data_IF_538962877540
#
_entry.id   IF_538962877540
#
_cell.length_a   1.000
_cell.length_b   1.000
_cell.length_c   1.000
_cell.angle_alpha   90.00
_cell.angle_beta   90.00
_cell.angle_gamma   90.00
#
_symmetry.space_group_name_H-M   'P 1'
#
loop_
_entity.id
_entity.type
_entity.pdbx_description
1 polymer ?
#
# COMPACT_ATOMS: atom_id res chain seq x y z
N UNK A 1 13.42 -4.95 -39.70
CA UNK A 1 13.36 -3.43 -39.19
C UNK A 1 12.78 -2.77 -38.38
N UNK A 2 11.25 -3.14 -39.03
CA UNK A 2 10.31 -1.63 -37.40
C UNK A 2 10.42 -2.49 -36.18
N UNK A 3 10.62 -3.99 -35.46
CA UNK A 3 11.19 -4.39 -34.14
C UNK A 3 12.82 -3.48 -33.76
N UNK A 4 13.09 -3.38 -34.23
CA UNK A 4 14.96 -2.91 -33.98
C UNK A 4 14.49 -1.52 -34.36
N UNK A 5 13.74 -0.69 -34.55
CA UNK A 5 13.47 1.06 -34.60
C UNK A 5 12.26 1.29 -32.97
N UNK A 6 11.55 0.50 -33.39
CA UNK A 6 10.68 0.55 -31.99
C UNK A 6 11.12 0.03 -30.45
N UNK A 7 12.55 -0.58 -30.71
CA UNK A 7 13.23 -1.09 -29.69
C UNK A 7 13.53 0.36 -29.39
N UNK A 8 14.92 0.83 -30.36
CA UNK A 8 15.42 1.98 -30.29
C UNK A 8 14.93 2.90 -29.65
N UNK A 9 13.83 3.08 -30.04
CA UNK A 9 12.52 4.49 -29.58
C UNK A 9 12.59 3.94 -27.94
N UNK A 10 12.25 3.27 -27.57
CA UNK A 10 11.86 2.50 -25.91
C UNK A 10 13.25 3.16 -25.24
N UNK A 11 14.58 2.77 -25.84
CA UNK A 11 15.86 2.33 -25.35
C UNK A 11 16.04 3.90 -25.12
N UNK A 12 15.73 5.11 -25.98
CA UNK A 12 15.85 6.05 -26.44
C UNK A 12 15.65 7.20 -25.08
N UNK A 13 13.59 6.47 -25.17
CA UNK A 13 13.00 7.67 -24.22
C UNK A 13 12.87 7.19 -22.62
N UNK A 14 13.58 6.02 -22.96
CA UNK A 14 13.92 5.24 -21.38
C UNK A 14 15.18 6.30 -20.88
N UNK A 15 16.10 6.53 -21.79
CA UNK A 15 17.38 7.51 -21.34
C UNK A 15 16.51 8.85 -21.16
N UNK A 16 16.22 9.24 -22.15
CA UNK A 16 15.52 10.74 -21.70
C UNK A 16 15.07 10.38 -20.28
N UNK A 17 13.62 10.09 -20.15
CA UNK A 17 13.12 10.13 -19.12
C UNK A 17 14.40 9.29 -17.78
N UNK A 18 15.36 8.68 -17.86
CA UNK A 18 16.70 8.67 -16.79
C UNK A 18 17.31 9.95 -16.52
N UNK A 19 17.90 10.76 -18.08
CA UNK A 19 18.49 12.00 -17.75
C UNK A 19 17.38 13.10 -16.96
N UNK A 20 16.29 13.33 -17.35
CA UNK A 20 15.76 14.14 -16.95
C UNK A 20 15.31 13.72 -15.27
N UNK A 21 15.02 12.93 -14.93
CA UNK A 21 14.71 12.61 -13.66
C UNK A 21 16.42 12.34 -12.88
N UNK A 22 17.34 12.72 -13.13
CA UNK A 22 18.85 12.88 -12.95
C UNK A 22 18.89 14.24 -13.14
N UNK A 23 18.62 15.32 -13.88
CA UNK A 23 18.45 16.15 -13.91
C UNK A 23 17.61 16.87 -13.01
N UNK A 24 16.49 16.43 -12.36
CA UNK A 24 15.85 16.64 -11.41
C UNK A 24 16.13 16.59 -10.09
N UNK A 25 17.02 14.96 -9.65
CA UNK A 25 17.18 14.94 -8.68
C UNK A 25 18.68 15.60 -8.56
N UNK A 26 19.53 15.77 -9.57
CA UNK A 26 21.08 16.42 -9.54
C UNK A 26 20.46 18.13 -9.11
N UNK A 27 19.31 18.98 -9.46
CA UNK A 27 18.60 20.03 -8.92
C UNK A 27 18.54 20.32 -7.65
N UNK A 28 17.79 19.10 -7.25
CA UNK A 28 17.48 18.84 -5.52
C UNK A 28 19.22 18.71 -4.74
N UNK A 29 20.18 17.92 -5.49
CA UNK A 29 20.94 17.96 -4.80
C UNK A 29 22.51 18.76 -4.87
N UNK A 30 22.34 20.01 -6.08
CA UNK A 30 22.92 21.18 -6.61
C UNK A 30 22.87 21.65 -5.19
N UNK A 31 23.83 21.74 -4.53
CA UNK A 31 24.43 22.68 -3.09
C UNK A 31 25.16 21.86 -2.31
N UNK A 32 26.43 20.53 -3.26
CA UNK A 32 26.59 19.35 -2.56
C UNK A 32 28.18 19.80 -1.84
N UNK A 33 28.27 20.96 -0.87
CA UNK A 33 29.32 20.80 0.05
C UNK A 33 28.91 20.19 1.74
N UNK A 34 29.25 18.90 2.04
CA UNK A 34 28.90 18.22 2.93
C UNK A 34 27.09 18.39 3.42
N UNK A 35 26.48 17.90 2.72
CA UNK A 35 25.13 17.86 3.03
C UNK A 35 25.13 16.43 3.92
N UNK A 36 24.87 17.22 5.77
CA UNK A 36 24.76 16.00 6.67
C UNK A 36 23.64 15.32 6.75
N UNK A 37 22.95 14.36 6.33
CA UNK A 37 21.92 13.81 6.20
C UNK A 37 21.85 13.70 8.35
N UNK A 38 20.42 13.76 8.75
CA UNK A 38 20.08 14.05 9.77
C UNK A 38 18.69 12.74 10.06
N UNK A 39 19.32 11.50 10.86
CA UNK A 39 18.01 10.88 11.06
C UNK A 39 16.42 11.76 11.81
N UNK A 40 15.50 11.64 10.76
CA UNK A 40 14.09 11.59 11.00
C UNK A 40 13.60 10.94 12.62
N UNK A 41 14.03 11.64 14.05
CA UNK A 41 13.40 11.19 15.33
C UNK A 41 13.60 9.25 14.84
N UNK A 42 13.30 8.84 15.68
CA UNK A 42 13.31 7.45 16.03
C UNK A 42 13.41 6.47 14.70
N UNK A 43 12.81 6.73 14.00
CA UNK A 43 12.76 6.04 12.86
C UNK A 43 14.18 6.24 11.74
N UNK A 44 15.03 6.63 11.91
CA UNK A 44 16.44 6.41 11.60
C UNK A 44 16.15 6.51 9.60
N UNK A 45 15.03 7.64 9.29
CA UNK A 45 14.84 8.01 7.91
C UNK A 45 15.77 9.29 7.83
N UNK A 46 16.74 9.66 7.13
CA UNK A 46 17.64 10.37 6.41
C UNK A 46 16.83 10.89 5.52
N UNK A 47 17.12 12.49 5.62
CA UNK A 47 16.46 13.79 5.08
C UNK A 47 17.77 14.80 5.01
N UNK A 48 17.53 15.44 4.09
CA UNK A 48 18.33 16.63 3.88
C UNK A 48 17.51 18.51 4.68
N UNK A 49 18.14 18.65 5.24
CA UNK A 49 17.62 19.66 6.36
C UNK A 49 17.49 20.80 5.11
N UNK A 50 18.25 20.89 4.17
CA UNK A 50 18.49 22.33 2.87
C UNK A 50 17.52 22.26 1.98
N UNK A 51 17.00 21.07 2.10
CA UNK A 51 15.88 20.93 0.58
C UNK A 51 14.27 20.92 1.52
N UNK A 52 13.44 21.81 1.36
CA UNK A 52 12.04 21.65 1.98
C UNK A 52 11.73 20.40 1.12
N UNK A 53 11.72 19.80 0.43
CA UNK A 53 11.32 18.49 -0.41
C UNK A 53 11.50 17.52 -0.17
N UNK A 54 12.82 17.54 0.90
CA UNK A 54 13.41 16.11 1.58
C UNK A 54 12.41 15.42 2.45
N UNK A 55 11.99 16.86 3.75
CA UNK A 55 11.14 15.72 4.63
C UNK A 55 9.98 15.58 3.96
N UNK A 56 9.15 16.18 3.41
CA UNK A 56 7.58 15.08 3.06
C UNK A 56 8.38 14.09 1.83
N UNK A 57 9.41 13.97 1.40
CA UNK A 57 9.68 12.56 0.45
C UNK A 57 10.20 11.57 1.67
N UNK A 58 10.82 11.95 2.98
CA UNK A 58 11.23 10.89 4.31
C UNK A 58 10.10 10.54 4.42
N UNK A 59 9.18 11.30 4.85
CA UNK A 59 7.66 11.17 5.22
C UNK A 59 6.89 9.70 5.00
N UNK A 60 7.11 10.03 3.11
CA UNK A 60 6.41 8.82 2.68
C UNK A 60 6.82 8.05 2.85
N UNK A 61 8.27 7.34 3.10
CA UNK A 61 8.95 6.28 3.13
C UNK A 61 7.90 5.51 4.62
N UNK A 62 7.29 6.17 5.40
CA UNK A 62 6.73 5.58 6.25
C UNK A 62 4.67 4.88 5.87
N UNK A 63 4.59 5.57 5.24
CA UNK A 63 2.90 5.04 4.55
C UNK A 63 2.85 3.58 4.08
N UNK A 64 4.17 2.64 3.94
CA UNK A 64 3.76 1.22 4.38
C UNK A 64 3.18 1.22 5.85
N UNK A 65 3.95 1.10 6.63
CA UNK A 65 3.35 0.96 7.92
C UNK A 65 2.27 2.14 8.48
N UNK A 66 2.01 3.12 8.22
CA UNK A 66 0.70 3.46 7.95
C UNK A 66 -0.57 3.06 7.98
N UNK A 67 -0.28 2.49 6.63
CA UNK A 67 -1.46 1.48 5.83
C UNK A 67 -1.22 0.30 6.70
N UNK A 68 -0.53 -0.44 7.51
CA UNK A 68 -0.81 -1.14 7.99
C UNK A 68 -1.30 -0.80 9.40
N UNK A 69 -1.07 -0.37 10.35
CA UNK A 69 -1.74 0.83 10.96
C UNK A 69 -3.01 0.94 10.83
N UNK A 70 -3.76 1.62 9.46
CA UNK A 70 -4.82 1.97 9.27
C UNK A 70 -5.38 0.64 9.51
N UNK A 71 -5.15 -0.78 8.58
CA UNK A 71 -6.03 -2.07 8.62
C UNK A 71 -5.91 -2.51 9.65
N UNK A 72 -4.92 -1.97 10.68
CA UNK A 72 -5.26 -2.80 11.84
C UNK A 72 -6.47 -2.26 12.73
N UNK A 73 -6.50 -0.54 12.62
CA UNK A 73 -7.68 0.09 13.52
C UNK A 73 -8.85 -0.05 12.83
N UNK A 74 -8.87 -0.25 11.11
CA UNK A 74 -10.07 -0.52 11.00
C UNK A 74 -10.88 -1.77 10.68
N UNK A 75 -9.84 -2.80 11.43
CA UNK A 75 -9.96 -4.26 11.84
C UNK A 75 -10.88 -3.84 13.42
N UNK A 76 -10.21 -3.24 14.54
CA UNK A 76 -10.77 -3.36 15.30
C UNK A 76 -11.91 -2.36 15.87
N UNK A 77 -11.92 -1.25 14.69
CA UNK A 77 -12.85 -0.91 14.88
C UNK A 77 -14.30 -1.49 14.59
N UNK A 78 -14.24 -2.13 13.21
CA UNK A 78 -15.32 -2.42 12.54
C UNK A 78 -15.53 -3.62 13.11
N UNK A 79 -14.53 -4.59 13.04
CA UNK A 79 -14.81 -5.90 13.12
C UNK A 79 -14.88 -6.83 11.87
N UNK A 80 -14.54 -5.90 10.97
CA UNK A 80 -14.65 -6.56 9.41
C UNK A 80 -13.17 -7.79 9.60
N UNK A 81 -13.38 -8.80 8.26
CA UNK A 81 -12.42 -9.73 7.97
C UNK A 81 -11.60 -9.30 7.01
N UNK A 82 -11.88 -8.13 5.82
CA UNK A 82 -11.44 -7.72 5.01
C UNK A 82 -9.88 -7.14 4.97
N UNK A 83 -9.59 -6.27 6.08
CA UNK A 83 -8.08 -5.85 6.92
C UNK A 83 -7.25 -6.92 6.98
N UNK A 84 -7.77 -7.72 7.51
CA UNK A 84 -7.13 -8.77 8.38
C UNK A 84 -6.41 -9.52 6.90
N UNK A 85 -7.44 -9.76 5.96
CA UNK A 85 -7.30 -10.30 4.75
C UNK A 85 -6.32 -9.69 3.86
N UNK A 86 -6.19 -8.02 3.57
CA UNK A 86 -5.38 -7.12 3.54
C UNK A 86 -3.84 -7.23 3.83
N UNK A 87 -3.80 -7.29 5.46
CA UNK A 87 -2.78 -7.56 5.63
C UNK A 87 -2.03 -8.66 5.43
N UNK A 88 -2.43 -9.54 5.86
CA UNK A 88 -2.05 -10.97 5.36
C UNK A 88 -1.73 -10.92 3.96
N UNK A 89 -2.08 -10.71 2.95
CA UNK A 89 -1.78 -10.41 1.61
C UNK A 89 -0.32 -9.61 1.74
N UNK A 90 -0.37 -8.23 2.14
CA UNK A 90 0.65 -7.99 2.62
C UNK A 90 2.09 -8.29 2.76
N UNK A 91 2.12 -9.28 4.51
CA UNK A 91 2.83 -10.11 4.70
C UNK A 91 3.29 -11.06 3.88
N UNK A 92 2.24 -11.81 3.03
CA UNK A 92 3.12 -13.02 1.94
C UNK A 92 3.47 -12.49 1.34
N UNK A 93 3.11 -10.99 0.45
CA UNK A 93 3.92 -10.13 -0.31
C UNK A 93 5.89 -9.98 -0.01
N UNK A 94 5.45 -9.50 1.28
CA UNK A 94 6.83 -9.15 2.01
C UNK A 94 8.06 -10.54 2.18
N UNK A 95 6.97 -11.72 2.41
CA UNK A 95 7.99 -13.07 2.46
C UNK A 95 8.23 -13.28 1.19
N UNK A 96 7.66 -13.09 0.08
CA UNK A 96 7.86 -13.02 -1.27
C UNK A 96 9.00 -12.39 -1.69
N UNK A 97 8.86 -11.36 -1.33
CA UNK A 97 10.02 -10.92 -1.35
C UNK A 97 11.26 -10.60 -0.74
N UNK A 98 11.44 -11.48 0.61
CA UNK A 98 12.72 -12.05 0.71
C UNK A 98 13.11 -12.87 0.27
N UNK A 99 11.96 -14.05 -0.02
CA UNK A 99 12.81 -15.08 -1.23
C UNK A 99 13.42 -14.35 -2.69
N UNK A 100 12.75 -13.44 -3.18
CA UNK A 100 13.40 -13.05 -4.10
C UNK A 100 14.29 -12.36 -4.20
N UNK A 101 14.73 -11.27 -3.19
CA UNK A 101 16.34 -11.05 -2.58
C UNK A 101 17.38 -11.86 -2.16
N UNK A 102 16.81 -12.79 -1.82
CA UNK A 102 17.63 -14.64 -1.54
C UNK A 102 18.05 -15.12 -2.95
N UNK A 103 17.22 -15.03 -4.25
CA UNK A 103 17.48 -15.50 -5.30
C UNK A 103 18.42 -14.59 -5.91
N UNK A 104 17.59 -13.56 -6.43
CA UNK A 104 18.72 -12.27 -7.20
C UNK A 104 20.04 -11.86 -6.54
N UNK A 105 20.17 -11.68 -5.29
CA UNK A 105 21.39 -11.12 -4.61
C UNK A 105 21.43 -10.01 -5.14
N UNK A 106 21.03 -9.18 -5.90
CA UNK A 106 21.31 -7.77 -6.69
C UNK A 106 21.76 -6.95 -5.38
N UNK A 107 22.80 -6.02 -5.83
CA UNK A 107 22.97 -5.06 -4.78
C UNK A 107 22.26 -3.63 -4.87
N UNK A 108 22.51 -3.06 -3.62
CA UNK A 108 22.09 -1.66 -3.82
C UNK A 108 22.92 -0.56 -4.60
N UNK A 109 22.61 0.51 -4.87
CA UNK A 109 23.47 1.33 -5.21
C UNK A 109 24.24 1.98 -3.83
N UNK A 110 25.13 2.29 -4.36
CA UNK A 110 26.65 2.24 -3.22
C UNK A 110 26.42 3.65 -2.09
N UNK A 111 25.56 4.55 -2.06
CA UNK A 111 25.47 5.37 -0.99
C UNK A 111 23.91 4.67 -0.12
N UNK A 112 23.43 3.58 -1.18
CA UNK A 112 22.24 3.25 -0.34
C UNK A 112 22.21 1.14 0.68
N UNK A 113 23.43 1.53 0.40
CA UNK A 113 23.80 0.11 0.83
C UNK A 113 23.57 0.10 2.18
N UNK A 114 22.65 -1.17 2.59
CA UNK A 114 22.45 -1.45 3.83
C UNK A 114 22.95 -2.82 4.78
N UNK A 115 23.59 -2.31 5.59
CA UNK A 115 24.42 -4.39 6.22
C UNK A 115 23.52 -4.40 7.27
N UNK A 116 23.62 -6.28 7.44
CA UNK A 116 22.84 -6.53 8.90
C UNK A 116 24.12 -6.45 9.94
N UNK A 117 23.37 -6.47 10.91
CA UNK A 117 24.28 -6.63 12.48
C UNK A 117 25.35 -7.55 12.61
N UNK A 118 25.61 -8.87 11.76
CA UNK A 118 26.93 -9.38 11.46
C UNK A 118 27.59 -8.98 10.17
N UNK A 119 27.21 -8.21 9.38
CA UNK A 119 28.08 -7.85 8.24
C UNK A 119 27.41 -8.20 6.73
N UNK A 120 26.86 -8.87 6.62
CA UNK A 120 25.85 -9.35 5.08
C UNK A 120 25.57 -8.19 4.46
N UNK A 121 25.72 -8.00 3.61
CA UNK A 121 24.92 -6.63 2.64
C UNK A 121 23.21 -7.07 2.74
N UNK A 122 22.54 -6.44 2.57
CA UNK A 122 20.89 -6.24 2.59
C UNK A 122 20.87 -6.25 0.90
N UNK A 123 20.25 -7.13 0.63
CA UNK A 123 19.84 -7.25 -1.54
C UNK A 123 19.10 -6.01 -1.64
N UNK A 124 19.46 -5.21 -2.47
CA UNK A 124 18.60 -4.40 -3.06
C UNK A 124 17.01 -4.64 -3.97
N UNK A 125 17.04 -6.11 -4.77
CA UNK A 125 16.26 -6.10 -5.58
C UNK A 125 14.84 -7.13 -5.27
N UNK A 126 13.79 -7.30 -5.04
CA UNK A 126 13.14 -5.96 -6.24
C UNK A 126 12.82 -5.07 -4.52
N UNK A 127 12.14 -4.00 -4.98
CA UNK A 127 12.27 -2.36 -4.11
C UNK A 127 11.11 -3.11 -3.27
N UNK A 128 11.28 -3.49 -1.57
CA UNK A 128 10.37 -3.91 -0.88
C UNK A 128 9.18 -2.63 -0.68
N UNK A 129 9.41 -1.42 -0.90
CA UNK A 129 8.75 -0.04 -0.76
C UNK A 129 7.96 -0.22 -2.07
N UNK A 130 8.46 -0.50 -2.95
CA UNK A 130 7.71 -0.10 -4.31
C UNK A 130 6.52 -0.99 -4.50
N UNK A 131 7.09 -2.57 -4.19
CA UNK A 131 6.25 -3.55 -4.01
C UNK A 131 5.29 -3.53 -3.24
N UNK A 132 5.45 -3.24 -1.81
CA UNK A 132 4.42 -2.72 -1.33
C UNK A 132 3.00 -1.64 -1.39
N UNK A 133 3.46 -0.85 -2.29
CA UNK A 133 2.75 0.24 -2.75
C UNK A 133 2.08 -0.35 -3.84
N UNK A 134 2.99 -1.14 -4.65
CA UNK A 134 1.94 -1.73 -5.67
C UNK A 134 0.91 -2.56 -5.70
N UNK A 135 1.13 -3.44 -4.48
CA UNK A 135 0.32 -4.29 -3.93
C UNK A 135 -0.76 -3.92 -3.51
N UNK A 136 -0.54 -2.72 -2.11
CA UNK A 136 -2.20 -1.67 -1.96
C UNK A 136 -2.66 -1.13 -2.89
N UNK A 137 -2.36 -0.30 -4.20
CA UNK A 137 -3.18 0.29 -4.76
C UNK A 137 -3.72 -0.52 -5.91
N UNK A 138 -2.79 -2.07 -6.45
CA UNK A 138 -4.15 -3.07 -7.61
C UNK A 138 -5.02 -3.72 -6.00
N UNK A 139 -4.81 -4.08 -4.98
CA UNK A 139 -5.81 -4.52 -4.01
C UNK A 139 -6.64 -3.79 -3.99
N UNK A 140 -6.65 -2.23 -3.76
CA UNK A 140 -7.74 -1.29 -3.71
C UNK A 140 -7.95 -1.06 -4.62
N UNK A 141 -7.57 -0.98 -5.72
CA UNK A 141 -8.19 -0.76 -6.94
C UNK A 141 -9.22 -2.01 -7.32
N UNK A 142 -8.82 -3.06 -7.12
CA UNK A 142 -9.83 -4.20 -7.58
C UNK A 142 -11.04 -4.60 -6.38
N UNK A 143 -10.73 -4.08 -5.20
CA UNK A 143 -11.62 -3.88 -4.03
C UNK A 143 -12.76 -2.97 -4.36
N UNK A 144 -12.70 -2.18 -4.62
CA UNK A 144 -13.40 -0.91 -4.37
C UNK A 144 -13.69 -0.25 -6.07
N UNK A 145 -13.12 -0.27 -7.15
CA UNK A 145 -13.43 -0.02 -8.36
C UNK A 145 -13.69 -1.04 -9.49
N UNK A 146 -13.36 -1.95 -9.26
CA UNK A 146 -13.52 -3.06 -10.23
C UNK A 146 -14.93 -4.20 -9.58
N UNK A 147 -14.78 -4.74 -8.53
CA UNK A 147 -15.51 -5.85 -7.82
C UNK A 147 -16.60 -4.96 -6.68
N UNK A 148 -16.67 -3.87 -6.71
CA UNK A 148 -17.75 -2.96 -5.80
C UNK A 148 -19.00 -3.36 -6.67
N UNK A 149 -19.57 -4.63 -5.87
CA UNK A 149 -21.10 -5.25 -6.15
C UNK A 149 -22.45 -4.09 -6.00
N UNK A 150 -22.20 -3.02 -5.02
CA UNK A 150 -23.01 -2.17 -4.61
C UNK A 150 -23.35 -0.57 -5.33
N UNK A 151 -22.23 -0.22 -5.69
CA UNK A 151 -21.61 0.85 -6.18
C UNK A 151 -21.22 1.35 -7.62
N UNK A 152 -21.84 1.22 -8.55
CA UNK A 152 -21.24 1.64 -9.56
C UNK A 152 -20.17 2.92 -9.72
N UNK A 153 -18.91 2.72 -9.47
CA UNK A 153 -18.49 4.42 -9.80
C UNK A 153 -18.75 5.22 -10.70
N UNK A 154 -19.26 6.15 -11.21
CA UNK A 154 -19.09 6.55 -12.55
C UNK A 154 -17.13 6.43 -13.27
N UNK A 155 -17.08 6.88 -14.27
CA UNK A 155 -16.02 6.88 -14.78
C UNK A 155 -14.71 7.78 -14.41
N UNK A 156 -15.08 9.26 -14.07
CA UNK A 156 -14.39 9.95 -13.36
C UNK A 156 -14.03 10.07 -11.93
N UNK A 157 -14.55 9.64 -11.48
CA UNK A 157 -14.90 8.97 -10.13
C UNK A 157 -13.73 7.70 -10.19
N UNK A 158 -13.48 6.95 -11.21
CA UNK A 158 -12.28 5.89 -10.86
C UNK A 158 -11.36 6.39 -11.46
N UNK A 159 -11.17 7.25 -12.30
CA UNK A 159 -9.92 7.33 -13.12
C UNK A 159 -9.51 8.57 -11.78
N UNK A 160 -9.98 9.44 -11.10
CA UNK A 160 -9.68 10.11 -9.80
C UNK A 160 -8.69 9.37 -8.84
N UNK A 161 -9.75 8.19 -8.49
CA UNK A 161 -9.10 7.30 -7.11
C UNK A 161 -8.26 6.66 -8.27
N UNK A 162 -7.84 6.28 -9.14
CA UNK A 162 -6.95 5.45 -9.84
C UNK A 162 -5.54 6.73 -9.85
N UNK A 163 -5.86 8.54 -10.41
CA UNK A 163 -4.86 8.77 -10.39
C UNK A 163 -4.57 9.21 -8.88
N UNK A 164 -4.94 9.60 -8.05
CA UNK A 164 -4.80 9.70 -7.00
C UNK A 164 -3.69 8.49 -6.16
N UNK A 165 -4.44 7.26 -6.16
CA UNK A 165 -3.02 5.69 -6.09
C UNK A 165 -2.22 6.24 -6.62
N UNK A 166 -2.19 6.03 -7.55
CA UNK A 166 -0.61 6.47 -8.36
C UNK A 166 0.20 7.64 -8.29
N UNK A 167 -0.14 8.94 -7.68
CA UNK A 167 0.23 9.68 -7.03
C UNK A 167 1.26 9.74 -6.00
N UNK A 168 0.32 8.72 -4.88
CA UNK A 168 0.94 8.37 -3.44
C UNK A 168 2.11 7.27 -3.76
N UNK A 169 1.57 6.38 -4.51
CA UNK A 169 2.59 5.24 -5.20
C UNK A 169 3.85 6.27 -5.79
N UNK A 170 3.66 7.24 -6.93
CA UNK A 170 4.88 7.68 -7.62
C UNK A 170 5.50 8.40 -6.14
N UNK A 171 4.96 9.22 -5.52
CA UNK A 171 5.79 9.93 -4.27
C UNK A 171 6.42 8.84 -3.06
N UNK A 172 6.18 7.75 -3.10
CA UNK A 172 7.00 7.05 -2.79
C UNK A 172 8.22 6.18 -3.36
N UNK A 173 7.61 5.89 -4.57
CA UNK A 173 8.77 5.72 -5.44
C UNK A 173 9.85 6.31 -5.62
N UNK A 174 9.44 8.03 -5.95
CA UNK A 174 10.67 8.77 -6.23
C UNK A 174 11.49 9.00 -4.59
N UNK A 175 10.91 9.12 -3.75
CA UNK A 175 11.77 9.27 -2.32
C UNK A 175 13.15 7.71 -2.50
N UNK A 176 12.52 6.35 -2.84
CA UNK A 176 13.47 5.64 -3.32
C UNK A 176 14.45 5.99 -4.23
N UNK A 177 14.54 6.50 -5.30
CA UNK A 177 15.10 6.97 -6.08
C UNK A 177 16.22 7.99 -5.57
N UNK A 178 15.38 9.10 -5.25
CA UNK A 178 16.37 10.56 -4.98
C UNK A 178 17.19 10.50 -3.58
N UNK A 179 16.51 9.08 -2.88
CA UNK A 179 17.37 9.33 -1.18
C UNK A 179 18.24 8.00 -2.17
N UNK A 180 18.75 7.38 -3.26
CA UNK A 180 20.05 6.25 -3.66
C UNK A 180 19.51 5.20 -3.27
N UNK A 181 18.14 4.94 -2.20
CA UNK A 181 18.05 3.93 -1.88
C UNK A 181 18.11 2.29 -2.78
N UNK A 182 17.34 2.59 -4.24
CA UNK A 182 17.38 1.29 -4.97
C UNK A 182 17.33 2.31 -6.39
N UNK A 183 17.49 1.60 -7.12
CA UNK A 183 17.77 1.94 -8.94
C UNK A 183 16.68 1.72 -9.48
N UNK A 184 16.29 2.01 -11.19
CA UNK A 184 15.18 2.12 -11.30
C UNK A 184 14.89 0.73 -11.99
N UNK A 185 15.73 -0.54 -12.03
CA UNK A 185 15.20 -1.86 -12.20
C UNK A 185 14.66 -2.24 -11.02
N UNK A 186 15.02 -2.18 -9.98
CA UNK A 186 15.03 -2.61 -8.21
C UNK A 186 13.40 -1.85 -8.39
N UNK A 187 12.75 -0.88 -8.91
CA UNK A 187 11.55 0.40 -8.77
C UNK A 187 10.59 -0.83 -9.50
N UNK A 188 11.02 -0.82 -10.37
CA UNK A 188 10.26 -1.37 -11.82
C UNK A 188 9.41 -2.73 -11.04
N UNK A 189 10.94 -3.89 -11.37
CA UNK A 189 10.60 -5.35 -10.54
C UNK A 189 9.79 -5.26 -9.57
N UNK A 190 9.94 -4.00 -8.55
CA UNK A 190 8.92 -4.05 -7.06
C UNK A 190 7.72 -4.15 -7.72
N UNK A 191 7.43 -2.57 -8.54
CA UNK A 191 5.94 -2.48 -8.91
C UNK A 191 5.48 -3.52 -9.47
N UNK A 192 6.43 -4.32 -10.44
CA UNK A 192 5.46 -5.60 -11.44
C UNK A 192 4.68 -6.63 -10.61
N UNK A 193 5.87 -6.98 -9.33
CA UNK A 193 5.67 -8.22 -8.81
C UNK A 193 4.64 -7.85 -7.93
N UNK A 194 4.78 -7.05 -6.32
CA UNK A 194 3.48 -6.31 -6.30
C UNK A 194 2.25 -6.41 -7.23
N UNK A 195 2.13 -6.09 -8.28
CA UNK A 195 1.04 -5.69 -8.73
C UNK A 195 0.35 -7.00 -9.14
N UNK A 196 1.41 -8.12 -9.60
CA UNK A 196 1.06 -9.59 -9.81
C UNK A 196 0.50 -10.58 -8.52
N UNK A 197 1.11 -10.35 -7.83
CA UNK A 197 1.25 -10.86 -6.46
C UNK A 197 -0.56 -10.22 -5.51
N UNK A 198 -0.64 -8.99 -6.16
CA UNK A 198 -1.59 -8.46 -5.30
C UNK A 198 -3.13 -8.87 -5.98
N UNK A 199 -3.10 -9.43 -7.66
CA UNK A 199 -3.93 -9.63 -8.60
C UNK A 199 -4.49 -10.78 -8.48
N UNK A 200 -3.36 -11.82 -8.28
CA UNK A 200 -3.19 -13.38 -7.81
C UNK A 200 -3.91 -13.44 -6.52
N UNK A 201 -3.80 -12.64 -5.07
CA UNK A 201 -4.06 -12.72 -3.90
C UNK A 201 -5.50 -12.42 -3.68
N UNK A 202 -5.80 -11.03 -4.47
CA UNK A 202 -7.43 -11.31 -4.37
C UNK A 202 -7.96 -11.72 -5.18
N UNK A 203 -8.28 -12.23 -6.06
CA UNK A 203 -8.45 -13.46 -7.36
C UNK A 203 -8.34 -15.04 -5.90
N UNK A 204 -7.54 -15.18 -5.40
CA UNK A 204 -7.72 -16.26 -4.17
C UNK A 204 -8.40 -15.97 -2.91
N UNK A 205 -8.66 -14.67 -2.74
CA UNK A 205 -9.35 -14.17 -1.29
C UNK A 205 -11.05 -14.20 -2.22
N UNK A 206 -11.49 -13.68 -3.39
CA UNK A 206 -12.64 -14.05 -3.69
C UNK A 206 -12.97 -15.04 -3.99
N UNK A 207 -11.95 -16.29 -4.66
CA UNK A 207 -12.42 -18.07 -4.74
C UNK A 207 -12.54 -18.36 -3.07
N UNK A 208 -12.16 -17.82 -1.99
CA UNK A 208 -12.78 -18.40 -0.82
C UNK A 208 -13.69 -17.69 -0.47
N UNK A 209 -13.98 -16.93 -0.86
CA UNK A 209 -15.56 -16.01 -0.16
C UNK A 209 -16.40 -17.02 -1.14
N UNK A 210 -16.56 -17.35 -2.80
CA UNK A 210 -17.33 -17.95 -3.65
C UNK A 210 -17.46 -19.58 -2.95
N UNK A 211 -16.96 -19.93 -1.90
CA UNK A 211 -16.88 -21.71 -1.98
C UNK A 211 -17.40 -21.31 -0.30
N UNK A 212 -17.56 -20.46 0.58
CA UNK A 212 -18.00 -20.06 1.74
C UNK A 212 -17.03 -20.51 2.46
N UNK A 213 -15.97 -20.59 2.76
CA UNK A 213 -14.39 -21.07 3.30
C UNK A 213 -14.43 -19.85 4.66
N UNK A 214 -14.41 -18.77 3.98
CA UNK A 214 -14.42 -17.27 4.83
C UNK A 214 -16.00 -17.68 5.87
N UNK A 215 -16.73 -17.31 5.52
CA UNK A 215 -18.15 -18.25 6.36
C UNK A 215 -17.95 -19.46 7.32
N UNK A 216 -17.23 -19.93 6.82
CA UNK A 216 -16.88 -21.20 7.78
C UNK A 216 -15.77 -20.57 8.90
N UNK A 217 -15.05 -20.36 8.34
CA UNK A 217 -13.67 -19.86 9.65
C UNK A 217 -13.91 -18.79 10.10
N UNK A 218 -15.11 -17.87 10.11
CA UNK A 218 -16.02 -16.60 10.89
C UNK A 218 -16.99 -17.61 11.76
N UNK A 219 -17.61 -19.02 11.90
CA UNK A 219 -18.14 -19.32 12.79
C UNK A 219 -17.19 -20.30 13.75
N UNK A 220 -15.85 -20.25 13.83
CA UNK A 220 -15.27 -20.88 14.38
C UNK A 220 -15.11 -20.09 15.60
N UNK A 221 -15.08 -20.61 16.87
CA UNK A 221 -15.02 -20.15 18.29
C UNK A 221 -14.47 -18.65 18.58
N UNK A 222 -13.28 -18.62 18.61
CA UNK A 222 -12.52 -17.57 18.31
C UNK A 222 -13.05 -16.03 17.61
N UNK A 223 -13.14 -16.76 16.41
CA UNK A 223 -13.78 -15.66 15.24
C UNK A 223 -14.97 -14.89 15.42
N UNK A 224 -16.03 -16.03 16.13
CA UNK A 224 -17.27 -15.38 16.59
C UNK A 224 -17.49 -14.91 17.78
N UNK A 225 -16.37 -15.31 18.80
CA UNK A 225 -16.55 -14.54 20.28
C UNK A 225 -16.09 -13.69 19.81
N UNK A 226 -15.10 -12.83 19.01
CA UNK A 226 -15.08 -11.34 18.66
C UNK A 226 -15.95 -10.76 18.24
N UNK A 227 -17.00 -11.09 17.50
CA UNK A 227 -17.98 -11.02 16.60
C UNK A 227 -17.31 -10.53 15.16
N UNK A 228 -16.00 -11.33 14.57
CA UNK A 228 -15.95 -11.08 13.20
C UNK A 228 -17.09 -11.06 12.03
N UNK A 229 -17.11 -10.68 11.03
CA UNK A 229 -18.11 -10.31 10.28
C UNK A 229 -17.11 -9.99 8.95
N UNK A 230 -18.13 -10.93 7.92
CA UNK A 230 -17.72 -10.19 6.28
C UNK A 230 -18.65 -9.62 5.56
N UNK A 231 -18.63 -8.34 5.82
CA UNK A 231 -19.84 -7.44 5.11
C UNK A 231 -18.82 -7.15 3.73
N UNK A 232 -17.83 -7.53 3.32
CA UNK A 232 -17.46 -7.29 1.91
C UNK A 232 -18.67 -7.85 0.61
N UNK A 233 -18.11 -9.04 0.88
CA UNK A 233 -18.47 -10.05 0.54
C UNK A 233 -20.53 -9.88 -0.16
N UNK A 234 -20.77 -9.81 1.24
CA UNK A 234 -22.86 -9.16 0.67
C UNK A 234 -23.00 -7.77 0.56
N UNK A 235 -21.98 -7.09 0.52
CA UNK A 235 -22.81 -5.79 -0.01
C UNK A 235 -22.35 -4.64 1.76
N UNK A 236 -21.13 -4.40 1.74
CA UNK A 236 -20.90 -3.33 2.93
C UNK A 236 -21.31 -2.24 2.75
N UNK A 237 -21.82 -1.47 1.61
CA UNK A 237 -22.34 -0.26 1.47
C UNK A 237 -24.05 -0.55 2.37
N UNK A 238 -24.70 -1.38 2.07
CA UNK A 238 -26.16 -1.75 2.66
C UNK A 238 -25.98 -1.69 4.19
N UNK A 239 -25.11 -2.19 4.64
CA UNK A 239 -24.62 -1.94 5.98
C UNK A 239 -24.54 -0.61 6.79
N UNK A 240 -24.16 -0.24 5.83
CA UNK A 240 -23.63 1.46 6.29
C UNK A 240 -25.38 2.12 6.42
N UNK A 241 -25.45 1.76 4.90
CA UNK A 241 -27.09 2.48 4.53
C UNK A 241 -28.25 2.13 5.67
N UNK A 242 -28.36 0.58 6.22
CA UNK A 242 -28.74 0.14 7.32
C UNK A 242 -28.29 1.03 8.89
N UNK A 243 -27.20 1.30 8.98
CA UNK A 243 -26.90 1.89 10.08
C UNK A 243 -27.14 3.38 10.28
N UNK A 244 -26.89 3.81 8.98
CA UNK A 244 -27.51 5.54 8.56
C UNK A 244 -29.44 5.76 9.08
N UNK A 245 -29.98 4.61 8.35
CA UNK A 245 -31.30 4.62 8.31
C UNK A 245 -32.11 4.38 10.04
N UNK A 246 -31.13 3.12 10.97
CA UNK A 246 -31.30 3.07 12.33
C UNK A 246 -31.18 3.97 12.96
N UNK A 247 -29.98 5.20 12.87
CA UNK A 247 -30.01 6.20 13.46
C UNK A 247 -30.54 7.37 13.14
N UNK A 248 -31.25 7.32 12.33
CA UNK A 248 -32.08 8.27 11.94
C UNK A 248 -33.71 7.94 12.50
N UNK A 249 -33.67 6.74 12.49
CA UNK A 249 -35.35 6.38 13.45
C UNK A 249 -34.86 6.64 14.84
N UNK A 250 -33.73 6.07 15.08
CA UNK A 250 -33.45 6.69 16.84
C UNK A 250 -33.56 8.04 17.28
N UNK A 251 -32.97 8.76 16.34
CA UNK A 251 -33.38 10.54 16.36
C UNK A 251 -35.00 11.01 16.37
N UNK A 252 -35.13 10.28 14.92
CA UNK A 252 -37.12 10.94 15.07
C UNK A 252 -37.53 10.06 15.97
N UNK A 253 -37.42 9.30 16.38
CA UNK A 253 -37.75 8.70 17.89
C UNK A 253 -37.83 9.35 19.04
N UNK A 254 -36.69 10.53 19.03
CA UNK A 254 -36.30 11.44 20.06
C UNK A 254 -35.64 10.26 21.49
N UNK A 255 -35.28 8.78 20.84
CA UNK A 255 -33.81 7.98 21.82
C UNK A 255 -33.08 8.89 21.60
N UNK A 256 -32.47 9.73 22.71
CA UNK A 256 -31.00 10.15 22.74
C UNK A 256 -30.10 9.53 23.38
N UNK A 257 -28.78 9.48 23.34
CA UNK A 257 -28.08 8.24 23.87
C UNK A 257 -27.91 8.22 24.97
N UNK A 258 -28.84 9.05 26.14
CA UNK A 258 -28.85 8.50 27.18
C UNK A 258 -29.73 7.34 27.55
N UNK A 259 -30.70 7.00 26.87
CA UNK A 259 -31.78 6.09 26.85
C UNK A 259 -31.25 4.61 26.96
N UNK A 260 -30.35 4.11 26.79
CA UNK A 260 -29.49 2.76 26.70
C UNK A 260 -28.86 2.62 27.90
N UNK A 261 -28.29 3.31 28.55
CA UNK A 261 -27.43 3.13 29.84
C UNK A 261 -28.56 2.57 31.02
N UNK A 262 -29.89 3.18 30.70
CA UNK A 262 -30.48 2.56 32.15
C UNK A 262 -31.41 1.44 31.57
N UNK A 263 -30.97 0.50 30.64
CA UNK A 263 -31.87 -0.72 30.39
C UNK A 263 -30.84 -1.94 30.87
N UNK A 264 -29.70 -1.89 31.34
CA UNK A 264 -28.69 -2.79 31.66
C UNK A 264 -28.10 -3.05 33.19
N UNK A 265 -29.28 -2.19 34.17
CA UNK A 265 -29.13 -2.08 35.49
C UNK A 265 -30.22 -2.85 36.27
N UNK A 266 -31.51 -3.49 35.24
CA UNK A 266 -32.21 -4.16 35.97
C UNK A 266 -32.36 -5.71 35.44
#
# INVERSE_FOLDING_TARGET
>A
MVVSTLLQAQLTLIEVIHSTIQRIGNRMTMGVGNITLVPFDHTYILYTPENPLSLPLAASSLLPILILVFLFSWHLLTREIEPCLFAAGHVCNDIISGVFKNMVKYPRPLNGQIFKKGGGLVWGMPSSHSQFMAFWLVYTSLMYIVNNPVRKYRLVEKIGYSLAGLCVVGVVVASRIVFEYHNWCQVIVGLLLGSVLSSAYYSFVCVLREYGVLDCILMVGPFKWWGMKDTFGRGWYKTIECEREEWEKAITMGKTFGSYATKSSS
#
